data_IF_111590509674
#
_entry.id   IF_111590509674
#
_cell.length_a   1.000
_cell.length_b   1.000
_cell.length_c   1.000
_cell.angle_alpha   90.00
_cell.angle_beta   90.00
_cell.angle_gamma   90.00
#
_symmetry.space_group_name_H-M   'P 1'
#
loop_
_entity.id
_entity.type
_entity.pdbx_description
1 polymer ?
#
# COMPACT_ATOMS: atom_id res chain seq x y z
N UNK A 1 -5.47 -4.86 -13.69
CA UNK A 1 -6.26 -5.17 -12.07
C UNK A 1 -5.37 -5.50 -10.89
N UNK A 2 -5.91 -5.48 -9.86
CA UNK A 2 -5.16 -5.47 -8.74
C UNK A 2 -5.49 -6.67 -7.73
N UNK A 3 -4.68 -7.77 -7.33
CA UNK A 3 -5.14 -8.25 -6.62
C UNK A 3 -4.14 -8.62 -5.37
N UNK A 4 -4.67 -9.45 -4.36
CA UNK A 4 -4.34 -9.68 -2.70
C UNK A 4 -4.31 -11.58 -3.39
N UNK A 5 -3.05 -11.36 -3.05
CA UNK A 5 -3.46 -13.53 -3.25
C UNK A 5 -1.97 -13.61 -1.42
N UNK A 6 -3.35 -14.80 -1.48
CA UNK A 6 -2.95 -15.52 0.03
C UNK A 6 -2.54 -16.40 0.55
N UNK A 7 -1.04 -17.26 0.52
CA UNK A 7 -0.70 -18.39 0.82
C UNK A 7 -0.82 -18.93 2.07
N UNK A 8 -1.73 -19.85 2.30
CA UNK A 8 -2.28 -20.43 4.01
C UNK A 8 -0.47 -21.44 4.12
N UNK A 9 -0.04 -21.79 3.30
CA UNK A 9 0.85 -22.85 3.83
C UNK A 9 2.28 -22.71 4.00
N UNK A 10 2.75 -21.09 3.51
CA UNK A 10 3.88 -20.73 3.75
C UNK A 10 3.16 -19.37 4.51
N UNK A 11 2.33 -18.69 4.58
CA UNK A 11 1.45 -17.98 5.31
C UNK A 11 2.28 -16.52 4.93
N UNK A 12 2.05 -16.64 3.13
CA UNK A 12 2.42 -15.32 2.53
C UNK A 12 1.81 -14.65 1.89
N UNK A 13 1.42 -13.19 2.16
CA UNK A 13 0.40 -12.60 1.34
C UNK A 13 1.22 -11.96 0.19
N UNK A 14 0.85 -11.79 -0.72
CA UNK A 14 1.07 -10.94 -2.25
C UNK A 14 0.13 -10.18 -2.66
N UNK A 15 0.62 -8.78 -3.14
CA UNK A 15 0.15 -8.18 -3.32
C UNK A 15 0.44 -7.44 -4.50
N UNK A 16 -0.26 -7.22 -5.53
CA UNK A 16 0.34 -7.13 -6.85
C UNK A 16 -0.76 -6.16 -7.83
N UNK A 17 -0.53 -5.63 -8.96
CA UNK A 17 -0.66 -4.62 -9.18
C UNK A 17 -0.48 -4.53 -10.93
N UNK A 18 -1.32 -4.12 -11.61
CA UNK A 18 -1.28 -4.46 -13.29
C UNK A 18 -0.30 -3.12 -13.94
N UNK A 19 0.97 -3.73 -14.77
CA UNK A 19 1.98 -2.99 -15.84
C UNK A 19 1.61 -1.46 -15.78
N UNK A 20 -0.21 -1.48 -16.20
CA UNK A 20 -0.85 0.03 -16.74
C UNK A 20 -1.24 0.75 -15.07
N UNK A 21 -1.31 -0.39 -14.51
CA UNK A 21 -1.76 0.31 -13.28
C UNK A 21 -3.66 1.13 -13.25
N UNK A 22 -4.22 0.31 -14.08
CA UNK A 22 -5.57 0.75 -14.28
C UNK A 22 -6.27 0.39 -13.17
N UNK A 23 -6.31 -0.45 -12.09
CA UNK A 23 -7.04 -0.91 -10.85
C UNK A 23 -6.41 -0.27 -9.65
N UNK A 24 -6.40 0.72 -8.90
CA UNK A 24 -5.88 0.96 -7.85
C UNK A 24 -5.46 0.06 -6.91
N UNK A 25 -4.14 -0.39 -6.28
CA UNK A 25 -4.19 -0.91 -4.87
C UNK A 25 -3.79 0.01 -3.69
N UNK A 26 -4.34 0.45 -2.50
CA UNK A 26 -3.69 1.01 -1.49
C UNK A 26 -3.51 0.33 -0.51
N UNK A 27 -2.35 0.36 0.54
CA UNK A 27 -1.42 -0.06 1.43
C UNK A 27 -1.87 0.66 2.27
N UNK A 28 -1.63 0.23 3.29
CA UNK A 28 -0.85 0.91 4.83
C UNK A 28 -0.09 -0.37 5.98
N UNK A 29 1.14 0.04 5.88
CA UNK A 29 1.74 -1.04 6.24
C UNK A 29 3.08 0.00 7.32
N UNK A 30 2.68 -0.51 8.60
CA UNK A 30 2.95 0.01 9.64
C UNK A 30 3.59 -1.39 11.21
N UNK A 31 5.07 -1.64 10.51
CA UNK A 31 5.53 -2.79 11.25
C UNK A 31 5.32 -2.49 12.85
N UNK A 32 5.90 -1.59 13.27
CA UNK A 32 5.76 -1.33 14.84
C UNK A 32 4.20 -1.01 15.34
N UNK A 33 3.46 -1.24 14.62
CA UNK A 33 2.06 -1.26 15.38
C UNK A 33 1.55 -2.50 15.31
N UNK A 34 2.20 -3.75 14.67
CA UNK A 34 1.78 -5.08 13.37
C UNK A 34 1.03 -4.45 12.74
N UNK A 35 0.30 -3.72 12.11
CA UNK A 35 -0.58 -3.26 11.12
C UNK A 35 -0.29 -3.32 9.48
N UNK A 36 -0.82 -4.27 9.23
CA UNK A 36 -0.88 -4.29 7.42
C UNK A 36 -2.17 -4.52 7.21
N UNK A 37 -2.46 -2.96 5.79
CA UNK A 37 -3.85 -3.40 5.46
C UNK A 37 -3.89 -3.36 4.06
N UNK A 38 -4.99 -3.59 3.37
CA UNK A 38 -4.93 -2.80 2.14
C UNK A 38 -6.09 -3.45 1.33
N UNK A 39 -6.48 -2.16 0.26
CA UNK A 39 -8.64 -1.46 -0.03
C UNK A 39 -7.68 -0.95 -1.56
N UNK A 40 -8.83 -1.27 -2.32
CA UNK A 40 -9.01 -0.77 -3.49
C UNK A 40 -8.94 0.46 -3.68
N UNK A 41 -9.49 1.40 -2.65
CA UNK A 41 -9.82 2.89 -2.11
C UNK A 41 -9.51 3.27 -0.77
N UNK A 42 -9.02 4.58 -0.87
CA UNK A 42 -8.35 4.92 0.29
C UNK A 42 -9.09 5.01 1.61
N UNK A 43 -10.34 5.49 1.17
CA UNK A 43 -11.44 5.68 2.36
C UNK A 43 -11.28 4.52 3.16
N UNK A 44 -11.48 2.94 2.74
CA UNK A 44 -11.54 2.24 3.83
C UNK A 44 -10.25 1.97 5.05
N UNK A 45 -9.00 2.07 3.98
CA UNK A 45 -8.14 2.62 4.83
C UNK A 45 -8.08 3.63 5.81
N UNK A 46 -8.12 5.03 5.31
CA UNK A 46 -8.44 5.79 6.47
C UNK A 46 -9.89 6.08 7.58
N UNK A 47 -10.77 5.03 7.58
CA UNK A 47 -11.49 4.76 8.67
C UNK A 47 -10.82 3.61 9.58
N UNK A 48 -9.99 2.70 9.34
CA UNK A 48 -9.19 1.75 9.83
C UNK A 48 -8.24 2.66 10.46
N UNK A 49 -7.48 3.62 10.22
CA UNK A 49 -6.43 4.79 10.64
C UNK A 49 -7.18 5.64 11.70
N UNK A 50 -8.39 5.79 11.61
CA UNK A 50 -8.69 6.66 13.13
C UNK A 50 -9.18 8.07 12.24
N UNK A 51 -9.30 8.35 11.04
CA UNK A 51 -9.46 9.01 9.78
C UNK A 51 -8.73 9.47 8.87
N UNK A 52 -8.68 10.89 8.08
CA UNK A 52 -7.95 10.87 7.46
C UNK A 52 -6.80 12.23 8.45
N UNK A 53 -5.60 11.71 7.77
CA UNK A 53 -4.37 13.01 7.98
C UNK A 53 -3.63 13.39 7.09
N UNK A 54 -3.68 14.73 6.67
CA UNK A 54 -3.16 15.14 5.25
C UNK A 54 -1.58 14.96 5.56
N UNK A 55 -1.03 14.63 4.58
CA UNK A 55 0.65 14.47 3.80
C UNK A 55 1.24 15.63 3.60
N UNK A 56 1.49 17.09 4.35
CA UNK A 56 2.26 18.26 3.84
C UNK A 56 2.98 17.78 2.75
N UNK A 57 3.87 16.27 2.59
CA UNK A 57 5.07 16.76 1.67
C UNK A 57 4.31 15.98 0.02
N UNK A 58 3.50 15.12 0.13
CA UNK A 58 2.56 14.65 -0.79
C UNK A 58 1.71 16.06 -1.49
N UNK A 59 1.19 16.53 -0.77
CA UNK A 59 0.20 18.15 -1.02
C UNK A 59 1.49 19.19 -1.50
N UNK A 60 2.98 19.29 -1.01
CA UNK A 60 3.93 19.82 -1.62
C UNK A 60 4.06 19.67 -2.69
N UNK A 61 4.24 17.91 -3.40
CA UNK A 61 4.11 17.26 -4.69
C UNK A 61 3.26 17.82 -5.35
N UNK A 62 2.64 17.80 -5.22
CA UNK A 62 1.02 18.21 -5.95
C UNK A 62 0.74 19.24 -6.73
N UNK A 63 1.23 20.48 -5.78
CA UNK A 63 1.21 22.22 -5.74
C UNK A 63 2.25 22.16 -7.00
N UNK A 64 3.68 21.85 -6.70
CA UNK A 64 5.30 21.70 -7.56
C UNK A 64 4.78 21.25 -8.61
N UNK A 65 4.04 19.69 -8.76
CA UNK A 65 4.35 19.03 -9.96
C UNK A 65 2.77 18.48 -10.31
N UNK A 66 1.88 18.40 -9.52
CA UNK A 66 0.57 17.77 -9.99
C UNK A 66 -0.04 16.96 -9.63
N UNK A 67 1.13 15.77 -9.21
CA UNK A 67 1.05 14.66 -8.55
C UNK A 67 1.47 14.15 -7.27
N UNK A 68 1.42 13.48 -6.45
CA UNK A 68 2.39 12.78 -5.55
C UNK A 68 3.33 11.96 -6.06
N UNK A 69 4.34 11.91 -5.70
CA UNK A 69 5.61 11.04 -5.97
C UNK A 69 5.62 9.53 -5.14
N UNK A 70 6.02 8.74 -6.19
CA UNK A 70 6.43 7.32 -5.68
C UNK A 70 5.14 6.17 -5.07
N UNK A 71 4.31 6.90 -5.44
CA UNK A 71 2.93 6.10 -4.75
C UNK A 71 2.70 6.52 -3.24
N UNK A 72 3.24 7.77 -2.94
CA UNK A 72 2.51 8.65 -1.92
C UNK A 72 1.09 8.87 -2.10
N UNK A 73 -0.22 9.35 -1.18
CA UNK A 73 -1.09 9.67 -1.55
C UNK A 73 -0.96 11.38 -0.57
N UNK A 74 -1.93 11.48 -0.76
CA UNK A 74 -2.27 13.44 0.09
C UNK A 74 -2.71 12.93 1.71
N UNK A 75 -3.10 11.35 2.13
CA UNK A 75 -3.02 10.56 3.52
C UNK A 75 -1.68 10.50 4.16
N UNK A 76 -1.51 11.02 5.11
CA UNK A 76 -0.09 10.06 5.81
C UNK A 76 -0.60 8.63 5.84
N UNK A 77 0.34 7.71 5.77
CA UNK A 77 0.34 6.15 6.14
C UNK A 77 -0.41 5.52 5.05
N UNK A 78 -1.02 6.08 4.14
CA UNK A 78 -1.54 5.43 3.15
C UNK A 78 -0.44 5.47 1.93
N UNK A 79 -0.59 4.41 1.06
CA UNK A 79 0.74 4.62 -0.52
C UNK A 79 -0.31 3.64 -1.08
N UNK A 80 -0.12 4.21 -2.33
CA UNK A 80 -0.53 4.19 -3.61
C UNK A 80 0.41 2.52 -3.87
N UNK A 81 0.05 1.15 -4.24
CA UNK A 81 0.99 0.99 -5.04
C UNK A 81 1.21 0.62 -6.77
N UNK A 82 2.67 0.65 -6.95
CA UNK A 82 2.70 1.24 -8.58
C UNK A 82 2.36 0.41 -9.30
N UNK A 83 2.44 0.75 -10.45
CA UNK A 83 1.84 -0.03 -11.89
C UNK A 83 3.08 -0.85 -11.71
N UNK A 84 2.67 -2.50 -11.92
CA UNK A 84 3.73 -3.41 -12.20
C UNK A 84 4.45 -3.67 -11.17
N UNK A 85 3.67 -3.19 -9.78
CA UNK A 85 4.68 -3.25 -8.63
C UNK A 85 4.40 -4.55 -7.45
N UNK A 86 4.90 -5.81 -7.11
CA UNK A 86 4.33 -6.70 -6.46
C UNK A 86 5.50 -6.40 -5.19
N UNK A 87 4.74 -6.71 -4.22
CA UNK A 87 4.49 -6.74 -2.55
C UNK A 87 4.43 -8.26 -1.88
N UNK A 88 5.84 -8.92 -1.18
CA UNK A 88 5.17 -9.81 -0.17
C UNK A 88 5.50 -9.37 1.00
N UNK A 89 4.53 -10.20 1.80
CA UNK A 89 4.20 -10.02 2.98
C UNK A 89 5.05 -11.62 3.57
N UNK A 90 5.04 -11.87 4.89
CA UNK A 90 5.31 -13.10 5.39
C UNK A 90 4.47 -12.71 7.10
N UNK A 91 3.66 -13.66 7.07
CA UNK A 91 2.69 -13.44 7.90
C UNK A 91 2.91 -14.51 9.44
N UNK A 92 4.23 -15.06 9.25
CA UNK A 92 4.52 -16.62 10.05
C UNK A 92 4.53 -15.72 11.68
N UNK A 93 5.10 -15.39 11.65
CA UNK A 93 5.23 -14.13 13.11
C UNK A 93 4.13 -13.62 13.41
N UNK A 94 3.91 -12.96 14.49
CA UNK A 94 2.98 -11.92 14.84
C UNK A 94 3.03 -10.64 13.99
N UNK A 95 3.77 -10.51 13.90
CA UNK A 95 3.68 -8.88 13.00
C UNK A 95 4.67 -9.13 11.77
N UNK A 96 3.56 -8.54 10.64
CA UNK A 96 3.42 -8.76 9.36
C UNK A 96 5.01 -8.38 8.85
N UNK A 97 6.13 -8.75 7.87
CA UNK A 97 7.47 -8.26 7.63
C UNK A 97 7.53 -8.04 5.99
N UNK A 98 7.82 -7.33 5.75
CA UNK A 98 7.47 -7.06 4.21
C UNK A 98 9.38 -8.19 3.55
N UNK A 99 9.14 -8.50 2.74
CA UNK A 99 9.99 -9.76 2.57
C UNK A 99 10.37 -8.99 0.80
N UNK A 100 9.35 -8.93 0.23
CA UNK A 100 10.12 -8.45 -1.35
C UNK A 100 9.42 -7.24 -1.69
N UNK A 101 9.79 -6.69 -2.32
CA UNK A 101 9.59 -5.74 -3.13
C UNK A 101 10.24 -5.12 -4.69
N UNK A 102 9.41 -5.53 -5.90
CA UNK A 102 9.89 -5.61 -6.64
C UNK A 102 9.14 -5.00 -7.85
N UNK A 103 9.53 -4.42 -9.13
CA UNK A 103 8.73 -4.21 -10.14
C UNK A 103 8.99 -5.44 -11.16
N UNK A 104 7.51 -5.20 -12.15
CA UNK A 104 7.64 -6.29 -13.23
C UNK A 104 8.36 -5.24 -14.55
#
# INVERSE_FOLDING_TARGET
YALASWDPQTRQLTLLRDEFGIKPLYYSYQPERGLLAFASEPRALLHLLGGARADAEAIAQVVAAGVPLEGQTLFQQVRLLLPGEVLRFDLSQERPRLCQRQRL
#
